data_IF_993390686179
#
_entry.id   IF_993390686179
#
_cell.length_a   1.000
_cell.length_b   1.000
_cell.length_c   1.000
_cell.angle_alpha   90.00
_cell.angle_beta   90.00
_cell.angle_gamma   90.00
#
_symmetry.space_group_name_H-M   'P 1'
#
loop_
_entity.id
_entity.type
_entity.pdbx_description
1 polymer ?
#
# COMPACT_ATOMS: atom_id res chain seq x y z
N UNK A 1 17.12 3.85 -9.88
CA UNK A 1 16.53 2.01 -9.02
C UNK A 1 15.36 2.30 -8.04
N UNK A 2 14.35 1.64 -8.64
CA UNK A 2 13.57 2.21 -6.93
C UNK A 2 13.41 1.11 -5.52
N UNK A 3 13.78 1.60 -4.66
CA UNK A 3 13.57 0.91 -3.79
C UNK A 3 12.36 1.38 -2.88
N UNK A 4 11.30 0.89 -3.32
CA UNK A 4 10.34 0.63 -2.78
C UNK A 4 10.16 0.33 -0.90
N UNK A 5 9.85 1.00 -0.06
CA UNK A 5 9.89 0.74 0.80
C UNK A 5 8.66 -0.85 0.64
N UNK A 6 8.99 -1.81 2.05
CA UNK A 6 7.98 -2.97 1.54
C UNK A 6 6.96 -3.22 2.67
N UNK A 7 5.86 -3.45 2.40
CA UNK A 7 5.18 -3.10 3.07
C UNK A 7 3.98 -4.83 3.25
N UNK A 8 3.57 -5.36 4.45
CA UNK A 8 2.80 -6.56 4.59
C UNK A 8 1.59 -6.42 4.66
N UNK A 9 0.76 -6.25 3.97
CA UNK A 9 -0.38 -6.63 4.05
C UNK A 9 -1.32 -7.73 4.34
N UNK A 10 -0.40 -8.82 5.02
CA UNK A 10 -1.48 -9.75 6.07
C UNK A 10 -2.33 -9.18 7.34
N UNK A 11 -3.14 -9.60 7.23
CA UNK A 11 -4.42 -9.06 8.08
C UNK A 11 -4.77 -8.22 7.88
N UNK A 12 -5.14 -7.54 6.76
CA UNK A 12 -6.10 -6.02 6.32
C UNK A 12 -7.48 -6.58 5.89
N UNK A 13 -7.24 -8.09 5.23
CA UNK A 13 -9.15 -8.73 5.19
C UNK A 13 -9.83 -8.18 4.25
N UNK A 14 -8.95 -7.38 3.19
CA UNK A 14 -9.67 -6.92 2.31
C UNK A 14 -10.25 -5.16 2.45
N UNK A 15 -10.34 -4.73 3.14
CA UNK A 15 -10.86 -3.31 4.16
C UNK A 15 -9.85 -2.62 3.34
N UNK A 16 -9.97 -1.88 2.36
CA UNK A 16 -9.67 -1.14 1.79
C UNK A 16 -8.96 0.38 2.56
N UNK A 17 -9.77 0.47 3.44
CA UNK A 17 -9.08 1.71 4.27
C UNK A 17 -8.20 0.80 5.11
N UNK A 18 -7.79 0.15 5.64
CA UNK A 18 -6.96 -0.59 6.40
C UNK A 18 -5.41 -0.81 5.74
N UNK A 19 -6.24 -1.05 4.18
CA UNK A 19 -4.84 -1.36 3.37
C UNK A 19 -4.12 0.14 3.08
N UNK A 20 -5.02 1.17 2.47
CA UNK A 20 -4.66 2.50 2.51
C UNK A 20 -3.31 3.08 3.63
N UNK A 21 -4.60 2.75 5.08
CA UNK A 21 -3.89 3.27 6.01
C UNK A 21 -2.16 2.61 6.41
N UNK A 22 -2.27 0.66 5.86
CA UNK A 22 -1.08 0.31 6.06
C UNK A 22 -0.17 1.06 5.28
N UNK A 23 -0.68 1.28 4.03
CA UNK A 23 0.86 1.49 3.00
C UNK A 23 1.11 3.14 3.50
N UNK A 24 0.18 3.97 4.01
CA UNK A 24 0.72 5.16 4.16
C UNK A 24 1.68 5.28 5.27
N UNK A 25 1.24 4.28 6.10
CA UNK A 25 2.02 4.17 7.50
C UNK A 25 3.45 4.12 6.89
N UNK A 26 3.82 2.60 6.30
CA UNK A 26 4.84 2.43 5.32
C UNK A 26 5.49 3.09 4.98
N UNK A 27 4.93 4.04 4.30
CA UNK A 27 5.75 5.05 3.83
C UNK A 27 6.17 6.33 4.62
N UNK A 28 5.07 6.79 5.50
CA UNK A 28 6.02 7.65 6.52
C UNK A 28 7.11 7.09 7.23
N UNK A 29 6.78 5.99 7.68
CA UNK A 29 8.15 5.10 8.68
C UNK A 29 9.50 4.76 7.77
N UNK A 30 9.25 4.92 6.38
CA UNK A 30 10.41 5.00 5.19
C UNK A 30 11.13 6.10 4.66
N UNK A 31 10.36 7.11 5.93
CA UNK A 31 10.80 8.40 5.70
C UNK A 31 10.08 9.50 3.75
N UNK A 32 9.11 9.21 3.82
CA UNK A 32 8.15 9.52 2.24
C UNK A 32 7.23 9.75 3.12
N UNK A 33 7.67 10.85 3.32
CA UNK A 33 5.33 11.66 3.82
C UNK A 33 5.03 11.95 2.74
N UNK A 34 5.47 12.64 1.97
CA UNK A 34 4.77 13.10 0.79
C UNK A 34 4.36 12.22 -0.20
N UNK A 35 4.82 11.20 -0.41
CA UNK A 35 4.46 9.85 -0.84
C UNK A 35 3.19 9.59 -0.46
N UNK A 36 3.44 9.24 1.11
CA UNK A 36 1.97 8.94 1.44
C UNK A 36 1.03 9.49 1.50
N UNK A 37 0.75 11.04 1.80
CA UNK A 37 0.13 11.95 1.51
C UNK A 37 -0.55 11.83 0.08
N UNK A 38 0.57 11.38 -0.85
CA UNK A 38 -0.08 11.73 -2.17
C UNK A 38 -1.29 10.35 -2.74
N UNK A 39 -0.23 9.36 -1.83
CA UNK A 39 -1.08 7.74 -1.82
C UNK A 39 -2.30 7.84 -1.52
N UNK A 40 -2.38 8.15 -0.04
CA UNK A 40 -3.69 8.73 0.37
C UNK A 40 -4.88 9.14 -0.62
N UNK A 41 -4.48 10.18 -1.27
CA UNK A 41 -4.95 11.57 -2.03
C UNK A 41 -5.86 10.27 -3.07
N UNK A 42 -5.03 9.73 -3.52
CA UNK A 42 -5.24 9.10 -4.83
C UNK A 42 -6.26 8.13 -4.97
N UNK A 43 -5.40 6.51 -3.43
CA UNK A 43 -6.53 5.91 -2.92
C UNK A 43 -7.81 6.58 -2.87
N UNK A 44 -8.05 7.19 -1.78
CA UNK A 44 -9.35 7.80 -1.53
C UNK A 44 -10.36 7.98 -2.90
N UNK A 45 -9.44 8.54 -3.84
CA UNK A 45 -10.15 9.24 -4.89
C UNK A 45 -10.82 8.18 -5.83
N UNK A 46 -10.20 6.91 -5.34
CA UNK A 46 -10.39 5.65 -6.32
C UNK A 46 -11.30 5.29 -6.32
N UNK A 47 -12.25 4.51 -7.18
CA UNK A 47 -13.47 4.05 -7.35
C UNK A 47 -13.59 2.72 -6.96
N UNK A 48 -12.63 1.89 -7.18
CA UNK A 48 -12.60 0.12 -6.45
C UNK A 48 -11.44 0.15 -5.82
N UNK A 49 -12.02 -1.00 -5.00
CA UNK A 49 -10.72 -2.12 -4.63
C UNK A 49 -9.51 -2.60 -5.65
N UNK A 50 -9.66 -2.44 -6.58
CA UNK A 50 -8.64 -3.11 -7.61
C UNK A 50 -7.65 -2.28 -8.03
N UNK A 51 -8.23 -0.83 -7.89
CA UNK A 51 -7.41 0.62 -8.58
C UNK A 51 -6.77 0.46 -6.97
N UNK A 52 -7.62 0.66 -5.91
CA UNK A 52 -6.22 0.49 -5.00
C UNK A 52 -5.07 -0.03 -5.04
N UNK A 53 -5.82 -1.65 -5.44
CA UNK A 53 -4.19 -2.32 -5.31
C UNK A 53 -3.30 -1.96 -6.55
N UNK A 54 -3.77 -2.03 -7.26
CA UNK A 54 -3.03 -1.23 -8.50
C UNK A 54 -2.49 0.08 -8.43
N UNK A 55 -2.65 0.60 -7.62
CA UNK A 55 -1.86 2.17 -7.23
C UNK A 55 -1.16 2.10 -6.24
N UNK A 56 -1.43 1.00 -4.87
CA UNK A 56 -0.06 0.97 -4.05
C UNK A 56 0.88 0.22 -4.40
N UNK A 57 0.98 -0.16 -5.78
CA UNK A 57 2.25 -1.34 -6.45
C UNK A 57 3.28 -0.27 -7.16
N UNK A 58 3.13 1.08 -7.06
CA UNK A 58 3.87 1.92 -7.12
C UNK A 58 4.37 3.35 -5.78
N UNK A 59 3.95 2.37 -5.05
CA UNK A 59 4.50 3.03 -4.01
C UNK A 59 4.97 2.52 -3.28
N UNK A 60 4.83 0.88 -3.23
CA UNK A 60 5.40 0.14 -1.75
C UNK A 60 5.40 -1.55 -2.69
N UNK A 61 6.60 -2.04 -2.01
CA UNK A 61 6.77 -3.61 -2.26
C UNK A 61 5.56 -4.14 -1.41
N UNK A 62 4.90 -5.24 -1.87
CA UNK A 62 4.39 -6.03 -1.57
C UNK A 62 5.02 -7.24 -1.11
N UNK A 63 4.96 -7.49 0.46
CA UNK A 63 5.21 -8.65 0.73
C UNK A 63 4.45 -9.60 1.89
N UNK A 64 4.90 -10.92 2.35
CA UNK A 64 3.77 -11.62 3.10
C UNK A 64 4.10 -12.64 2.41
N UNK A 65 3.38 -13.34 3.57
CA UNK A 65 3.48 -15.24 2.80
C UNK A 65 2.58 -15.63 2.65
N UNK A 66 1.69 -14.92 2.09
CA UNK A 66 0.33 -15.33 1.07
C UNK A 66 0.66 -16.00 -0.26
N UNK A 67 2.73 -15.38 -0.51
CA UNK A 67 3.11 -16.11 -1.73
C UNK A 67 2.83 -17.34 -0.97
N UNK A 68 2.63 -18.13 -1.01
CA UNK A 68 2.59 -19.33 -0.84
C UNK A 68 2.02 -20.28 -0.92
N UNK A 69 1.62 -19.93 -1.37
CA UNK A 69 1.17 -20.45 -1.61
C UNK A 69 1.06 -21.28 -1.61
N UNK A 70 0.98 -21.77 -2.10
CA UNK A 70 0.99 -21.99 -2.44
C UNK A 70 0.88 -22.51 -2.80
#
# INVERSE_FOLDING_TARGET
MNNLPKCELIGTDGNVFAIIGKVASTLRQAGQKDKAEEFTELAMSSNSYNAVLALLHSYVEVTGPSKRFR
#
